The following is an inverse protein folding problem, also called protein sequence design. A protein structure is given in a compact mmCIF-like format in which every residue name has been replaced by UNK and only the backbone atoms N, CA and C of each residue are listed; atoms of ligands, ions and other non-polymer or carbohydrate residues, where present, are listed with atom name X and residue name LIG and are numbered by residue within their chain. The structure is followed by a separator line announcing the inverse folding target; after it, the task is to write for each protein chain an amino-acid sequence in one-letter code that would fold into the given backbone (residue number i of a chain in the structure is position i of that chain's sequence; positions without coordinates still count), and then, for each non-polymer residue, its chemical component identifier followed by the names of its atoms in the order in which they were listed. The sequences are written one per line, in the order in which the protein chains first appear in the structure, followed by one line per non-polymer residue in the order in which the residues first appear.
data_IF_527584738489
#
_entry.id   IF_527584738489
#
_cell.length_a   1.000
_cell.length_b   1.000
_cell.length_c   1.000
_cell.angle_alpha   90.00
_cell.angle_beta   90.00
_cell.angle_gamma   90.00
#
_symmetry.space_group_name_H-M   'P 1'
#
loop_
_entity.id
_entity.type
_entity.pdbx_description
1 polymer ?
#
# COMPACT_ATOMS: atom_id res chain seq x y z
N UNK A 1 8.80 16.68 -29.62
CA UNK A 1 9.58 15.40 -29.38
C UNK A 1 10.57 15.54 -28.83
N UNK A 2 10.34 14.97 -27.17
CA UNK A 2 11.88 15.24 -26.34
C UNK A 2 12.64 14.80 -27.17
N UNK A 3 13.87 15.79 -26.48
CA UNK A 3 15.06 14.33 -26.68
C UNK A 3 15.32 13.06 -25.59
N UNK A 4 16.39 12.53 -26.23
CA UNK A 4 16.97 11.03 -25.11
C UNK A 4 17.26 11.80 -23.93
N UNK A 5 17.97 12.76 -23.83
CA UNK A 5 18.68 13.74 -22.63
C UNK A 5 17.42 14.15 -21.82
N UNK A 6 16.64 14.99 -22.63
CA UNK A 6 15.73 15.51 -21.88
C UNK A 6 14.66 14.61 -20.97
N UNK A 7 14.35 13.89 -21.46
CA UNK A 7 13.75 12.57 -21.02
C UNK A 7 14.14 11.95 -19.69
N UNK A 8 15.81 11.44 -20.03
CA UNK A 8 16.24 10.23 -18.96
C UNK A 8 16.72 11.81 -17.68
N UNK A 9 16.84 13.07 -17.98
CA UNK A 9 16.78 14.22 -16.92
C UNK A 9 15.56 13.76 -15.90
N UNK A 10 14.44 13.53 -16.71
CA UNK A 10 12.95 13.95 -15.91
C UNK A 10 12.61 11.99 -15.51
N UNK A 11 13.66 11.22 -16.36
CA UNK A 11 12.96 9.57 -15.92
C UNK A 11 13.24 9.40 -14.23
N UNK A 12 11.91 9.75 -13.43
CA UNK A 12 11.68 9.29 -12.33
C UNK A 12 11.55 7.54 -12.34
N UNK A 13 12.83 6.80 -11.96
CA UNK A 13 12.09 5.17 -11.88
C UNK A 13 10.66 5.65 -10.85
N UNK A 14 9.64 4.70 -11.36
CA UNK A 14 8.70 3.97 -11.02
C UNK A 14 8.89 3.42 -9.48
N UNK A 15 9.15 4.13 -8.13
CA UNK A 15 9.17 3.85 -7.02
C UNK A 15 8.16 3.50 -6.78
N UNK A 16 7.01 2.58 -6.65
CA UNK A 16 6.38 1.55 -5.71
C UNK A 16 6.84 1.34 -4.45
N UNK A 17 6.13 1.84 -3.49
CA UNK A 17 6.34 1.50 -2.14
C UNK A 17 5.69 0.18 -2.14
N UNK A 18 6.16 -0.49 -1.15
CA UNK A 18 5.19 -1.81 -0.59
C UNK A 18 4.11 -1.20 0.35
N UNK A 19 3.08 -2.07 0.39
CA UNK A 19 2.03 -1.73 1.11
C UNK A 19 2.70 -2.16 2.91
N UNK A 20 3.63 -3.58 2.84
CA UNK A 20 4.20 -3.63 4.49
C UNK A 20 4.99 -2.31 4.90
N UNK A 21 5.64 -1.46 3.92
CA UNK A 21 6.25 -0.23 4.79
C UNK A 21 5.44 0.53 5.56
N UNK A 22 4.01 0.08 5.49
CA UNK A 22 3.06 0.78 6.13
C UNK A 22 2.77 0.60 7.19
N UNK A 23 2.71 1.20 8.68
CA UNK A 23 2.44 0.86 10.13
C UNK A 23 1.57 0.46 10.35
N UNK A 24 0.13 1.25 9.93
CA UNK A 24 -1.08 0.90 10.02
C UNK A 24 -1.91 1.91 8.36
N UNK A 25 -2.46 0.44 8.11
CA UNK A 25 -3.49 1.16 6.64
C UNK A 25 -4.82 0.99 7.32
N UNK A 26 -5.60 2.04 6.89
CA UNK A 26 -7.10 1.76 6.83
C UNK A 26 -7.32 1.34 5.77
N UNK A 27 -8.78 0.09 6.05
CA UNK A 27 -9.55 -0.41 5.14
C UNK A 27 -10.33 0.74 4.41
N UNK A 28 -10.54 1.72 4.96
CA UNK A 28 -11.23 2.99 4.05
C UNK A 28 -10.56 3.39 2.69
N UNK A 29 -9.19 3.35 2.53
CA UNK A 29 -8.09 3.43 1.76
C UNK A 29 -8.43 2.92 0.23
N UNK A 30 -8.80 3.41 -0.83
CA UNK A 30 -9.01 3.65 -1.70
C UNK A 30 -7.84 2.49 -2.85
N UNK A 31 -8.31 1.78 -3.41
CA UNK A 31 -7.32 0.72 -4.10
C UNK A 31 -7.70 1.30 -5.38
N UNK A 32 -6.51 1.69 -6.32
CA UNK A 32 -6.01 1.94 -7.55
C UNK A 32 -5.48 1.13 -8.35
N UNK A 33 -5.73 0.48 -9.73
CA UNK A 33 -5.68 -0.20 -10.77
C UNK A 33 -4.72 0.53 -11.68
N UNK A 34 -3.33 -0.07 -11.97
CA UNK A 34 -2.40 0.67 -12.68
C UNK A 34 -1.95 -0.34 -13.59
N UNK A 35 -1.15 -0.13 -15.03
CA UNK A 35 -0.89 -0.75 -15.89
C UNK A 35 0.16 -0.49 -15.74
N UNK A 36 1.46 -1.53 -15.28
CA UNK A 36 3.37 -1.37 -15.98
C UNK A 36 3.68 -2.36 -17.01
N UNK A 37 4.74 -2.22 -17.19
CA UNK A 37 5.56 -3.23 -18.16
C UNK A 37 6.76 -3.99 -17.21
N UNK A 38 6.79 -4.90 -17.15
CA UNK A 38 7.98 -5.76 -16.32
C UNK A 38 8.98 -5.59 -17.16
N UNK A 39 9.97 -6.11 -16.54
CA UNK A 39 11.37 -6.27 -16.94
C UNK A 39 12.22 -6.87 -18.14
N UNK A 40 10.88 -7.78 -18.54
CA UNK A 40 10.46 -8.22 -19.79
C UNK A 40 9.73 -8.28 -20.60
N UNK A 41 8.99 -6.38 -20.44
CA UNK A 41 8.60 -5.91 -21.83
C UNK A 41 6.99 -6.37 -22.13
N UNK A 42 6.54 -7.10 -20.82
CA UNK A 42 5.11 -7.52 -20.59
C UNK A 42 3.97 -6.59 -19.82
N UNK A 43 3.27 -6.10 -20.12
CA UNK A 43 1.92 -5.58 -19.34
C UNK A 43 1.93 -5.91 -18.27
N UNK A 44 2.13 -6.00 -17.48
CA UNK A 44 0.97 -6.04 -16.00
C UNK A 44 0.45 -5.26 -15.16
N UNK A 45 -0.51 -5.90 -14.80
CA UNK A 45 -1.54 -4.67 -14.17
C UNK A 45 -1.02 -4.72 -12.58
N UNK A 46 -1.04 -4.22 -11.48
CA UNK A 46 -0.92 -4.28 -10.79
C UNK A 46 -1.87 -3.00 -9.60
N UNK A 47 -2.46 -3.46 -8.33
CA UNK A 47 -3.07 -2.62 -7.53
C UNK A 47 -2.26 -2.16 -6.68
N UNK A 48 -2.47 -0.70 -6.45
CA UNK A 48 -1.94 0.36 -5.68
C UNK A 48 -2.74 0.97 -4.35
N UNK A 49 -2.02 1.86 -3.55
CA UNK A 49 -3.24 2.85 -2.85
C UNK A 49 -2.06 3.97 -2.75
N UNK A 50 -2.84 5.10 -3.24
CA UNK A 50 -2.18 6.51 -2.39
C UNK A 50 -2.31 6.93 -0.84
N UNK A 51 -1.13 6.94 -0.19
CA UNK A 51 -0.72 7.63 0.92
C UNK A 51 0.03 8.62 0.99
N UNK A 52 -0.49 9.37 1.81
CA UNK A 52 0.36 10.37 1.44
C UNK A 52 1.15 11.28 0.34
N UNK A 53 0.48 10.77 -1.00
CA UNK A 53 1.28 11.16 -2.51
C UNK A 53 2.03 10.23 -2.82
N UNK A 54 2.07 8.90 -1.75
CA UNK A 54 3.26 8.08 -2.12
C UNK A 54 2.62 6.46 -2.53
N UNK A 55 2.92 5.79 -3.85
CA UNK A 55 2.57 4.94 -4.03
C UNK A 55 2.32 3.59 -3.46
N UNK A 56 1.61 2.86 -2.66
CA UNK A 56 2.29 1.74 -2.31
C UNK A 56 1.58 0.55 -2.85
N UNK A 57 2.05 -0.63 -3.09
CA UNK A 57 1.50 -1.77 -4.13
C UNK A 57 0.46 -2.50 -3.31
N UNK A 58 -0.05 -3.13 -3.50
CA UNK A 58 -0.57 -3.95 -2.47
C UNK A 58 -1.13 -5.27 -3.32
N UNK A 59 -0.22 -6.61 -2.93
CA UNK A 59 -0.28 -7.58 -3.47
C UNK A 59 -1.70 -8.26 -3.28
N UNK A 60 -2.20 -9.34 -4.25
CA UNK A 60 -3.17 -9.91 -4.44
C UNK A 60 -2.98 -10.82 -2.69
N UNK A 61 -2.25 -11.51 -2.43
CA UNK A 61 -2.08 -12.09 -1.17
C UNK A 61 -2.74 -11.48 0.32
N UNK A 62 -2.55 -10.02 -0.21
CA UNK A 62 -2.75 -8.84 0.95
C UNK A 62 -4.44 -8.44 0.73
N UNK A 63 -4.97 -8.72 -0.28
CA UNK A 63 -6.25 -8.74 -0.22
C UNK A 63 -6.84 -9.54 0.04
N UNK A 64 -6.65 -11.27 -0.73
CA UNK A 64 -7.34 -12.41 0.52
C UNK A 64 -7.54 -12.45 1.80
N UNK A 65 -5.82 -12.04 2.12
CA UNK A 65 -6.16 -12.31 4.07
C UNK A 65 -7.00 -11.51 4.57
N UNK A 66 -7.27 -10.05 4.11
CA UNK A 66 -7.69 -9.24 4.17
C UNK A 66 -9.50 -9.09 4.20
N UNK A 67 -9.81 -9.93 3.05
CA UNK A 67 -10.80 -10.49 2.73
C UNK A 67 -11.69 -11.67 4.11
N UNK A 68 -10.56 -12.48 4.58
CA UNK A 68 -10.37 -13.48 5.81
C UNK A 68 -10.70 -12.41 6.66
N UNK A 69 -10.28 -11.50 7.60
CA UNK A 69 -10.19 -10.92 8.16
C UNK A 69 -11.66 -9.93 8.64
N UNK A 70 -12.13 -9.49 7.30
CA UNK A 70 -13.37 -8.99 7.43
C UNK A 70 -14.80 -9.48 7.76
N UNK A 71 -14.39 -11.47 7.10
CA UNK A 71 -15.60 -11.88 7.07
C UNK A 71 -15.70 -12.97 9.13
N UNK A 72 -14.40 -12.62 9.16
CA UNK A 72 -14.14 -13.18 10.76
C UNK A 72 -14.57 -11.85 11.76
N UNK A 73 -14.39 -10.49 11.75
CA UNK A 73 -14.67 -9.42 11.76
C UNK A 73 -14.91 -8.39 11.33
N UNK A 74 -16.07 -7.82 10.77
CA UNK A 74 -16.38 -7.22 10.08
C UNK A 74 -16.33 -5.64 10.53
N UNK A 75 -15.94 -5.06 12.02
CA UNK A 75 -15.60 -4.69 11.94
C UNK A 75 -14.34 -3.66 12.54
N UNK A 76 -13.50 -4.90 11.53
CA UNK A 76 -11.70 -4.24 11.44
C UNK A 76 -12.08 -3.35 10.66
N UNK A 77 -11.37 -2.25 11.00
CA UNK A 77 -11.51 -0.91 10.12
C UNK A 77 -9.71 -0.36 9.58
N UNK A 78 -8.61 -1.25 10.26
CA UNK A 78 -6.96 -0.73 10.40
C UNK A 78 -6.31 -2.26 10.52
N UNK A 79 -5.34 -2.21 9.91
CA UNK A 79 -4.46 -3.19 9.69
C UNK A 79 -3.07 -3.42 9.66
N UNK A 80 -2.54 -4.07 9.81
CA UNK A 80 -0.80 -3.78 9.48
C UNK A 80 -0.54 -4.93 8.67
N UNK A 81 0.36 -4.90 7.91
CA UNK A 81 1.12 -5.72 6.81
C UNK A 81 2.53 -6.12 7.29
N UNK A 82 2.52 -7.17 7.51
CA UNK A 82 4.08 -7.41 7.59
C UNK A 82 4.55 -8.45 6.52
N UNK A 83 5.32 -7.77 5.91
CA UNK A 83 6.31 -8.53 4.88
C UNK A 83 7.62 -9.64 6.03
N UNK A 84 7.67 -10.92 5.15
CA UNK A 84 8.69 -11.84 5.72
C UNK A 84 9.57 -12.15 4.52
N UNK A 85 10.96 -12.39 4.43
CA UNK A 85 11.60 -13.22 3.55
C UNK A 85 12.06 -12.03 2.64
N UNK A 86 12.73 -12.12 1.24
CA UNK A 86 13.18 -11.59 0.08
C UNK A 86 13.50 -12.61 -0.98
N UNK A 87 12.86 -11.48 -2.34
CA UNK A 87 13.38 -11.68 -3.77
C UNK A 87 11.57 -12.82 -3.78
N UNK A 88 12.20 -13.99 -4.02
CA UNK A 88 11.00 -15.10 -4.89
C UNK A 88 10.32 -16.04 -3.30
N UNK A 89 11.15 -16.01 -2.25
CA UNK A 89 10.36 -16.02 -0.90
C UNK A 89 9.87 -14.97 -0.16
N UNK A 90 9.61 -14.14 -0.80
CA UNK A 90 8.43 -13.09 0.13
C UNK A 90 7.15 -13.71 0.25
N UNK A 91 6.78 -13.77 1.20
CA UNK A 91 5.08 -13.76 1.93
C UNK A 91 4.90 -12.74 2.91
N UNK A 92 3.59 -12.32 2.88
CA UNK A 92 3.14 -11.32 3.33
C UNK A 92 1.83 -12.05 4.51
N UNK A 93 1.85 -11.06 5.38
CA UNK A 93 0.51 -11.56 6.54
C UNK A 93 0.33 -10.48 6.79
N UNK A 94 -0.79 -10.10 7.06
CA UNK A 94 -2.20 -9.18 7.20
C UNK A 94 -2.45 -9.62 9.20
N UNK A 95 -2.37 -8.70 9.59
CA UNK A 95 -2.74 -8.27 11.42
C UNK A 95 -3.60 -7.44 11.90
N UNK A 96 -4.79 -7.65 11.89
CA UNK A 96 -5.62 -6.31 12.61
C UNK A 96 -4.59 -5.88 13.58
N UNK A 97 -5.31 -4.25 13.38
CA UNK A 97 -4.73 -3.36 14.32
C UNK A 97 -6.20 -2.79 14.78
N UNK A 98 -5.76 -3.01 16.43
CA UNK A 98 -6.81 -2.04 17.07
C UNK A 98 -6.55 -0.51 17.36
N UNK A 99 -7.62 0.50 16.44
CA UNK A 99 -7.22 2.24 16.48
C UNK A 99 -7.48 1.94 18.85
N UNK A 100 -6.18 1.83 19.22
CA UNK A 100 -6.63 1.89 20.63
C UNK A 100 -6.75 3.94 20.27
N UNK A 101 -8.30 3.63 21.00
CA UNK A 101 -8.49 4.90 21.19
C UNK A 101 -8.19 6.31 22.06
N UNK A 102 -6.99 6.18 22.11
CA UNK A 102 -5.99 7.07 22.55
C UNK A 102 -5.34 8.14 21.96
N UNK A 103 -6.17 8.38 20.77
CA UNK A 103 -6.21 9.41 19.79
C UNK A 103 -7.71 10.36 20.40
N UNK A 104 -7.95 10.11 21.66
CA UNK A 104 -9.35 11.22 22.31
C UNK A 104 -8.30 12.17 22.66
N UNK A 105 -9.08 13.34 21.46
CA UNK A 105 -8.85 14.77 22.09
C UNK A 105 -7.99 15.60 22.76
N UNK A 106 -7.07 16.23 22.39
CA UNK A 106 -6.36 17.33 22.66
C UNK A 106 -7.48 18.33 22.50
N UNK A 107 -8.44 18.88 23.55
CA UNK A 107 -8.66 19.86 23.76
C UNK A 107 -7.68 20.75 22.72
N UNK A 108 -8.27 21.59 21.78
CA UNK A 108 -7.62 22.66 21.42
C UNK A 108 -7.92 23.41 22.08
N UNK A 109 -6.70 24.48 22.68
CA UNK A 109 -7.34 25.18 24.04
C UNK A 109 -7.74 26.49 22.94
N UNK A 110 -8.74 26.45 23.45
CA UNK A 110 -9.37 28.29 23.12
C UNK A 110 -8.70 29.38 24.04
N UNK A 111 -7.53 30.12 23.35
CA UNK A 111 -7.38 31.35 23.72
C UNK A 111 -7.38 32.16 23.13
#
# INVERSE_FOLDING_TARGET
MTSLKDEAENYEAPKTKNIADLEIVSLANEVFEEENTDGEGKPYKYKYMDVEGEKHRVPNSVLDEIKTIIKENPEVTHIKVIKTGTGMNTSYKVVQKAVDTEQKIKPEKVS
#
